data_IF_957527383231
#
_entry.id   IF_957527383231
#
_cell.length_a   1.000
_cell.length_b   1.000
_cell.length_c   1.000
_cell.angle_alpha   90.00
_cell.angle_beta   90.00
_cell.angle_gamma   90.00
#
_symmetry.space_group_name_H-M   'P 1'
#
loop_
_entity.id
_entity.type
_entity.pdbx_description
1 polymer ?
#
# COMPACT_ATOMS: atom_id res chain seq x y z
N UNK A 1 5.13 -4.40 -19.18
CA UNK A 1 4.61 -3.53 -17.80
C UNK A 1 3.34 -4.12 -17.45
N UNK A 2 3.32 -3.80 -15.84
CA UNK A 2 2.43 -4.55 -15.20
C UNK A 2 1.00 -4.32 -15.70
N UNK A 3 -0.10 -5.11 -15.55
CA UNK A 3 -0.97 -4.61 -16.25
C UNK A 3 -2.02 -5.20 -14.53
N UNK A 4 -2.53 -3.83 -13.82
CA UNK A 4 -3.53 -4.13 -12.30
C UNK A 4 -5.18 -3.76 -12.73
N UNK A 5 -5.11 -3.78 -14.19
CA UNK A 5 -7.04 -3.91 -14.49
C UNK A 5 -8.00 -4.18 -13.82
N UNK A 6 -8.76 -4.11 -12.61
CA UNK A 6 -9.52 -4.98 -12.28
C UNK A 6 -8.71 -6.04 -11.15
N UNK A 7 -7.55 -5.61 -10.81
CA UNK A 7 -6.90 -5.70 -9.39
C UNK A 7 -6.89 -4.63 -8.11
N UNK A 8 -7.34 -5.34 -7.04
CA UNK A 8 -7.15 -4.30 -6.41
C UNK A 8 -5.77 -4.15 -5.55
N UNK A 9 -5.86 -2.69 -4.95
CA UNK A 9 -4.27 -2.20 -4.70
C UNK A 9 -3.44 -2.91 -3.76
N UNK A 10 -3.48 -3.60 -3.10
CA UNK A 10 -2.91 -5.03 -1.84
C UNK A 10 -2.59 -5.77 -2.60
N UNK A 11 -3.59 -6.50 -3.52
CA UNK A 11 -3.19 -7.84 -4.47
C UNK A 11 -2.16 -7.40 -5.40
N UNK A 12 -2.25 -5.74 -6.29
CA UNK A 12 -1.41 -5.35 -7.17
C UNK A 12 -0.20 -4.58 -6.30
N UNK A 13 0.19 -4.27 -5.24
CA UNK A 13 1.39 -4.19 -4.52
C UNK A 13 1.99 -5.69 -4.08
N UNK A 14 1.24 -6.29 -4.07
CA UNK A 14 2.04 -7.69 -3.58
C UNK A 14 2.71 -8.01 -5.07
N UNK A 15 1.99 -8.45 -6.21
CA UNK A 15 2.70 -9.01 -7.32
C UNK A 15 3.75 -8.27 -7.81
N UNK A 16 3.44 -6.94 -7.72
CA UNK A 16 4.55 -5.89 -7.84
C UNK A 16 6.14 -6.13 -6.99
N UNK A 17 5.72 -6.22 -5.92
CA UNK A 17 6.96 -6.43 -4.64
C UNK A 17 7.34 -7.35 -4.74
N UNK A 18 6.88 -8.56 -4.97
CA UNK A 18 7.32 -9.65 -5.36
C UNK A 18 8.54 -10.02 -5.84
N UNK A 19 8.52 -9.19 -7.32
CA UNK A 19 9.40 -9.28 -8.67
C UNK A 19 10.82 -7.93 -7.80
N UNK A 20 10.38 -7.41 -7.40
CA UNK A 20 11.16 -6.57 -6.62
C UNK A 20 12.11 -6.92 -5.40
N UNK A 21 13.47 -7.30 -5.59
CA UNK A 21 14.40 -7.07 -4.08
C UNK A 21 14.67 -5.57 -3.93
N UNK A 22 14.33 -5.42 -3.05
CA UNK A 22 14.36 -3.95 -2.08
C UNK A 22 15.59 -4.02 -1.15
N UNK A 23 16.74 -4.65 -1.59
CA UNK A 23 18.18 -4.39 -0.95
C UNK A 23 18.53 -3.53 -0.88
N UNK A 24 17.83 -2.10 -1.42
CA UNK A 24 18.36 -0.45 -1.50
C UNK A 24 17.85 0.46 -0.35
N UNK A 25 18.59 1.70 -0.19
CA UNK A 25 18.19 2.94 0.40
C UNK A 25 17.00 3.22 0.33
N UNK A 26 16.10 4.18 1.62
CA UNK A 26 15.02 4.88 1.78
C UNK A 26 14.60 5.37 0.27
N UNK A 27 15.55 5.89 -0.36
CA UNK A 27 15.08 6.29 -1.77
C UNK A 27 14.60 6.07 -2.76
N UNK A 28 15.29 4.36 -2.90
CA UNK A 28 15.01 3.37 -3.91
C UNK A 28 13.49 3.03 -4.01
N UNK A 29 13.12 2.63 -2.40
CA UNK A 29 11.98 1.98 -2.20
C UNK A 29 10.65 3.70 -2.67
N UNK A 30 11.18 4.51 -2.08
CA UNK A 30 10.08 5.47 -2.53
C UNK A 30 10.25 5.72 -3.95
N UNK A 31 11.35 5.66 -5.10
CA UNK A 31 11.06 5.55 -6.32
C UNK A 31 10.10 4.20 -6.68
N UNK A 32 10.18 3.13 -6.53
CA UNK A 32 9.38 2.11 -6.47
C UNK A 32 8.14 2.14 -6.25
N UNK A 33 7.46 2.65 -5.27
CA UNK A 33 6.42 2.82 -5.19
C UNK A 33 5.92 4.22 -5.64
N UNK A 34 6.52 5.30 -5.68
CA UNK A 34 5.90 6.37 -7.12
C UNK A 34 5.65 5.40 -8.09
N UNK A 35 6.49 4.75 -8.61
CA UNK A 35 6.28 4.19 -10.70
C UNK A 35 4.50 2.58 -10.21
N UNK A 36 4.92 2.04 -8.79
CA UNK A 36 3.84 1.41 -8.72
C UNK A 36 2.53 2.31 -8.69
N UNK A 37 2.81 3.17 -8.28
CA UNK A 37 1.00 4.28 -8.16
C UNK A 37 0.97 4.86 -9.26
N UNK A 38 1.95 5.41 -9.84
CA UNK A 38 1.69 5.97 -11.36
C UNK A 38 0.72 4.90 -12.07
N UNK A 39 1.80 3.52 -12.39
CA UNK A 39 1.06 2.63 -12.94
C UNK A 39 -0.35 2.13 -12.85
N UNK A 40 -0.84 1.99 -11.54
CA UNK A 40 -1.67 1.69 -10.61
C UNK A 40 -3.04 2.30 -11.20
N UNK A 41 -2.48 3.43 -10.76
CA UNK A 41 -3.50 5.04 -11.21
C UNK A 41 -3.75 4.55 -12.75
N UNK A 42 -2.81 4.39 -14.15
CA UNK A 42 -2.67 4.68 -15.10
C UNK A 42 -4.01 2.88 -15.80
N UNK A 43 -3.85 2.16 -14.96
CA UNK A 43 -4.48 0.60 -15.37
C UNK A 43 -6.07 1.15 -14.80
N UNK A 44 -6.27 1.97 -13.36
CA UNK A 44 -7.80 2.06 -12.85
C UNK A 44 -8.05 3.60 -12.42
N UNK A 45 -7.88 4.60 -13.33
CA UNK A 45 -8.24 5.85 -13.27
C UNK A 45 -9.35 6.30 -12.36
N UNK A 46 -10.44 5.56 -12.76
CA UNK A 46 -11.72 5.82 -11.96
C UNK A 46 -11.87 5.13 -11.12
N UNK A 47 -10.76 4.76 -9.93
CA UNK A 47 -11.00 3.99 -9.19
C UNK A 47 -10.29 5.60 -7.76
N UNK A 48 -9.56 6.23 -8.17
CA UNK A 48 -8.61 7.00 -7.61
C UNK A 48 -8.84 8.02 -8.18
N UNK A 49 -8.48 9.45 -7.30
CA UNK A 49 -8.36 10.85 -7.75
C UNK A 49 -6.79 10.92 -8.48
N UNK A 50 -6.18 10.65 -8.59
CA UNK A 50 -4.44 10.77 -8.82
C UNK A 50 -4.05 9.95 -8.65
N UNK A 51 -2.23 9.95 -9.01
CA UNK A 51 -1.46 9.04 -8.76
C UNK A 51 -1.20 9.36 -7.56
N UNK A 52 -0.59 10.09 -7.15
CA UNK A 52 -0.29 11.06 -5.56
C UNK A 52 -1.44 10.18 -4.26
N UNK A 53 -2.44 10.07 -4.67
CA UNK A 53 -3.64 9.47 -3.83
C UNK A 53 -3.20 8.17 -3.63
N UNK A 54 -3.27 7.54 -4.74
CA UNK A 54 -2.63 5.80 -4.64
C UNK A 54 -1.15 5.63 -4.07
N UNK A 55 -0.10 7.03 -4.11
CA UNK A 55 0.98 6.75 -3.71
C UNK A 55 0.86 6.89 -1.83
N UNK A 56 0.38 7.41 -1.71
CA UNK A 56 -0.12 8.14 -0.03
C UNK A 56 -0.87 6.84 0.28
N UNK A 57 -2.01 5.71 -0.01
CA UNK A 57 -2.09 4.65 0.49
C UNK A 57 -1.15 3.96 0.45
N UNK A 58 -0.74 3.55 -0.97
CA UNK A 58 0.31 2.57 -1.11
C UNK A 58 1.57 2.47 0.37
N UNK A 59 2.11 3.31 0.31
CA UNK A 59 2.77 4.16 1.55
C UNK A 59 2.43 3.85 3.28
N UNK A 60 1.13 3.82 3.31
CA UNK A 60 0.26 4.04 4.34
C UNK A 60 -0.04 1.99 4.21
N UNK A 61 -0.01 1.40 3.61
CA UNK A 61 -0.22 -0.40 3.27
C UNK A 61 1.52 -0.70 3.88
N UNK A 62 2.66 -0.03 3.27
CA UNK A 62 3.85 -0.76 3.95
C UNK A 62 3.91 -0.40 5.09
N UNK A 63 3.67 0.62 5.78
CA UNK A 63 3.81 0.88 7.13
C UNK A 63 2.35 0.14 7.64
N UNK A 64 1.30 0.12 7.33
CA UNK A 64 0.60 -0.98 8.16
C UNK A 64 1.04 -2.25 8.27
N UNK A 65 1.85 -3.06 7.10
CA UNK A 65 2.21 -4.43 6.95
C UNK A 65 3.52 -4.49 7.85
N UNK A 66 4.62 -3.20 7.85
CA UNK A 66 5.35 -3.42 8.82
C UNK A 66 5.38 -3.34 10.40
N UNK A 67 4.24 -2.89 10.51
CA UNK A 67 3.63 -2.40 11.92
C UNK A 67 2.80 -3.35 12.23
N UNK A 68 2.34 -4.20 11.53
CA UNK A 68 1.65 -5.74 11.60
C UNK A 68 2.41 -6.86 11.82
N UNK A 69 3.54 -6.74 10.82
CA UNK A 69 4.29 -8.36 10.55
C UNK A 69 5.42 -8.04 10.81
N UNK A 70 5.94 -6.96 11.41
CA UNK A 70 7.54 -6.41 11.28
C UNK A 70 7.78 -7.06 12.92
N UNK A 71 9.07 -6.94 13.39
CA UNK A 71 9.77 -7.32 14.75
C UNK A 71 9.53 -6.37 15.56
N UNK A 72 8.32 -5.68 16.05
CA UNK A 72 8.27 -4.76 16.64
C UNK A 72 7.04 -5.27 17.52
N UNK A 73 7.38 -5.50 19.02
CA UNK A 73 6.49 -6.28 20.10
C UNK A 73 5.84 -5.40 20.52
N UNK A 74 5.49 -3.89 20.10
CA UNK A 74 4.93 -2.80 20.35
C UNK A 74 3.39 -3.25 20.07
N UNK A 75 2.42 -1.93 20.48
CA UNK A 75 0.90 -2.41 20.00
C UNK A 75 0.71 -2.40 18.59
N UNK A 76 -0.12 -3.53 18.31
CA UNK A 76 0.04 -3.52 16.57
C UNK A 76 -1.44 -2.19 16.11
N UNK A 77 -1.29 -1.90 14.89
CA UNK A 77 -1.81 -0.98 14.43
C UNK A 77 -3.31 -1.28 14.21
N UNK A 78 -4.23 -1.01 14.99
CA UNK A 78 -5.57 -1.59 14.86
C UNK A 78 -6.35 -0.91 13.39
N UNK A 79 -7.13 -1.33 12.85
CA UNK A 79 -7.81 -0.77 11.49
C UNK A 79 -8.64 0.32 12.22
N UNK A 80 -8.71 0.61 13.04
CA UNK A 80 -8.72 2.42 13.56
C UNK A 80 -8.07 3.23 13.36
N UNK A 81 -6.92 2.64 13.86
CA UNK A 81 -6.14 3.71 13.84
C UNK A 81 -5.07 3.51 12.54
N UNK A 82 -5.75 2.53 11.47
CA UNK A 82 -5.16 3.14 10.10
C UNK A 82 -6.27 4.17 9.35
N UNK A 83 -7.29 3.96 9.88
CA UNK A 83 -8.17 4.93 9.15
C UNK A 83 -8.34 6.40 9.46
N UNK A 84 -8.10 6.63 10.66
CA UNK A 84 -7.49 7.76 11.25
C UNK A 84 -6.52 8.11 11.32
N UNK A 85 -5.41 7.32 10.33
CA UNK A 85 -3.95 8.00 10.02
C UNK A 85 -4.33 8.24 8.82
N UNK A 86 -4.77 7.62 8.06
CA UNK A 86 -5.40 7.97 6.66
C UNK A 86 -6.27 9.74 6.65
N UNK A 87 -6.79 9.58 7.52
CA UNK A 87 -7.98 10.85 7.85
C UNK A 87 -6.76 12.21 8.09
N UNK A 88 -6.21 11.73 8.25
CA UNK A 88 -4.32 12.92 8.49
C UNK A 88 -4.05 13.46 7.17
N UNK A 89 -4.07 12.70 6.53
CA UNK A 89 -4.14 13.23 4.96
C UNK A 89 -4.70 13.96 4.20
N UNK A 90 -4.56 14.56 2.92
CA UNK A 90 -5.43 15.85 2.03
C UNK A 90 -6.22 15.03 1.29
N UNK A 91 -6.24 13.42 1.18
CA UNK A 91 -6.68 12.41 0.23
C UNK A 91 -8.06 11.54 1.23
N UNK A 92 -9.14 11.83 0.61
CA UNK A 92 -10.23 11.14 0.95
C UNK A 92 -10.55 9.59 0.71
N UNK A 93 -10.57 8.80 1.61
CA UNK A 93 -10.81 6.99 1.01
C UNK A 93 -12.10 7.04 1.36
N UNK A 94 -12.40 5.92 0.49
CA UNK A 94 -14.01 5.18 1.05
C UNK A 94 -13.23 3.94 2.58
N UNK A 95 -14.38 3.90 3.50
CA UNK A 95 -13.92 3.53 5.08
C UNK A 95 -14.36 2.22 4.90
N UNK A 96 -14.77 1.40 3.35
CA UNK A 96 -15.04 0.03 2.96
C UNK A 96 -13.48 -0.28 2.45
N UNK A 97 -13.19 0.75 1.73
CA UNK A 97 -12.01 -0.31 1.01
C UNK A 97 -10.69 -0.14 2.14
N UNK A 98 -10.58 0.84 2.73
CA UNK A 98 -9.47 0.96 3.71
C UNK A 98 -9.45 -0.18 4.46
N UNK A 99 -11.13 -0.24 4.90
CA UNK A 99 -10.80 -2.00 6.13
C UNK A 99 -10.98 -3.06 5.54
N UNK A 100 -10.89 -3.30 3.97
CA UNK A 100 -11.14 -4.18 3.36
C UNK A 100 -9.40 -4.54 2.94
N UNK A 101 -9.10 -2.99 2.51
CA UNK A 101 -7.04 -3.57 2.63
C UNK A 101 -6.30 -3.63 4.11
N UNK A 102 -7.13 -3.20 4.88
CA UNK A 102 -6.63 -4.04 6.30
C UNK A 102 -6.57 -5.14 6.65
N UNK A 103 -7.46 -5.75 6.50
CA UNK A 103 -7.91 -7.12 6.86
C UNK A 103 -7.05 -7.71 5.64
N UNK A 104 -7.02 -7.59 4.19
CA UNK A 104 -6.21 -7.81 3.20
C UNK A 104 -4.32 -8.17 3.74
N UNK A 105 -3.96 -6.86 4.76
CA UNK A 105 -3.10 -6.77 4.66
C UNK A 105 -2.40 -7.44 6.23
N UNK A 106 -3.41 -8.14 6.81
CA UNK A 106 -3.14 -8.63 8.28
C UNK A 106 -3.42 -9.42 7.81
N UNK A 107 -4.26 -10.66 6.72
CA UNK A 107 -4.25 -11.79 6.66
C UNK A 107 -3.18 -12.70 6.24
N UNK A 108 -2.56 -11.53 4.96
CA UNK A 108 -1.51 -11.88 3.98
C UNK A 108 -0.24 -11.14 4.30
N UNK A 109 0.73 -11.09 4.87
CA UNK A 109 1.79 -10.06 4.75
C UNK A 109 2.31 -9.86 3.42
N UNK A 110 2.91 -8.69 3.48
CA UNK A 110 3.76 -8.06 2.11
C UNK A 110 4.95 -8.89 2.07
N UNK A 111 5.15 -9.71 1.28
CA UNK A 111 6.61 -10.33 1.48
C UNK A 111 7.73 -9.45 0.60
N UNK A 112 8.72 -7.93 0.92
CA UNK A 112 9.53 -7.83 0.10
C UNK A 112 10.66 -8.58 0.61
N UNK A 113 11.55 -8.95 0.07
CA UNK A 113 12.62 -9.79 0.33
C UNK A 113 13.66 -9.03 1.16
N UNK A 114 13.64 -9.31 2.29
CA UNK A 114 14.64 -8.67 3.51
C UNK A 114 14.90 -10.11 4.28
#
# INVERSE_FOLDING_TARGET
MFNFSGIRLDAALRDFLSRFCLTGETQERTRVTEHFAKRYYECNPTLFKSADQVHALTCALLLLNSDLHGPNVGRRMSSRDFVDNLSYTEHIFDCSLLKTLYVAIKEQPIKWVG
#
